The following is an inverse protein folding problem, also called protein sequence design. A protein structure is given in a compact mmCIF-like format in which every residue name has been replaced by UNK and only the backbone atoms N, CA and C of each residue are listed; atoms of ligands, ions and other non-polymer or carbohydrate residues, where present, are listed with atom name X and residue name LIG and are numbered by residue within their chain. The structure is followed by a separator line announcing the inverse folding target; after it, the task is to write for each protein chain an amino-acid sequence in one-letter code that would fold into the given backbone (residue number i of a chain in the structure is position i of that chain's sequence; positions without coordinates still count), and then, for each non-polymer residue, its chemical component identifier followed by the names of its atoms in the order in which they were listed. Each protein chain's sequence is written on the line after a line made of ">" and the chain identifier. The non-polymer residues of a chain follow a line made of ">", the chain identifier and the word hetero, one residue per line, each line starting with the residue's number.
data_IF_823325004631
#
_entry.id   IF_823325004631
#
_cell.length_a   1.000
_cell.length_b   1.000
_cell.length_c   1.000
_cell.angle_alpha   90.00
_cell.angle_beta   90.00
_cell.angle_gamma   90.00
#
_symmetry.space_group_name_H-M   'P 1'
#
loop_
_entity.id
_entity.type
_entity.pdbx_description
1 polymer ?
#
# COMPACT_ATOMS: atom_id res chain seq x y z
N UNK A 1 -3.42 14.64 20.77
CA UNK A 1 -3.49 13.99 22.18
C UNK A 1 -2.54 12.59 22.30
N UNK A 2 -1.96 11.97 23.28
CA UNK A 2 -1.07 10.86 23.64
C UNK A 2 -1.92 9.95 22.98
N UNK A 3 -3.22 9.48 22.87
CA UNK A 3 -4.61 8.77 22.39
C UNK A 3 -4.11 8.73 20.77
N UNK A 4 -3.88 9.52 20.08
CA UNK A 4 -4.09 9.96 18.80
C UNK A 4 -3.07 8.89 17.61
N UNK A 5 -1.28 9.22 18.91
CA UNK A 5 -0.09 8.44 18.67
C UNK A 5 -0.34 6.73 18.88
N UNK A 6 -1.06 6.40 20.28
CA UNK A 6 -1.31 5.02 20.37
C UNK A 6 -2.33 4.95 18.76
N UNK A 7 -3.21 4.84 18.60
CA UNK A 7 -3.83 4.88 18.10
C UNK A 7 -3.31 4.70 16.09
N UNK A 8 -2.24 5.90 16.35
CA UNK A 8 -1.53 5.41 14.74
C UNK A 8 -0.18 4.61 14.92
N UNK A 9 0.13 4.30 15.84
CA UNK A 9 1.17 3.25 16.30
C UNK A 9 0.55 1.96 15.83
N UNK A 10 -0.70 1.61 16.63
CA UNK A 10 -1.47 0.54 16.25
C UNK A 10 -1.82 0.52 14.87
N UNK A 11 -2.18 1.32 13.94
CA UNK A 11 -2.49 1.56 12.69
C UNK A 11 -1.05 0.85 12.13
N UNK A 12 -0.16 1.33 12.24
CA UNK A 12 1.00 0.84 11.40
C UNK A 12 1.40 -0.57 12.01
N UNK A 13 1.43 -0.77 12.71
CA UNK A 13 1.48 -2.32 13.51
C UNK A 13 0.51 -3.30 12.63
N UNK A 14 -0.96 -3.25 12.83
CA UNK A 14 -1.74 -4.18 12.44
C UNK A 14 -1.78 -4.34 11.00
N UNK A 15 -2.00 -2.85 10.33
CA UNK A 15 -2.58 -2.54 8.96
C UNK A 15 -0.95 -2.66 8.12
N UNK A 16 -0.18 -1.75 8.47
CA UNK A 16 1.13 -1.82 7.49
C UNK A 16 1.94 -2.68 7.72
N UNK A 17 1.95 -3.99 8.13
CA UNK A 17 2.92 -4.57 8.91
C UNK A 17 4.52 -5.07 9.57
N UNK A 18 4.41 -3.94 10.03
CA UNK A 18 5.20 -3.15 11.02
C UNK A 18 5.78 -3.70 12.24
N UNK A 19 4.80 -5.24 12.44
CA UNK A 19 5.58 -6.36 12.88
C UNK A 19 6.34 -7.61 12.73
N UNK A 20 6.69 -7.24 11.40
CA UNK A 20 7.72 -8.55 10.57
C UNK A 20 8.43 -8.12 10.05
N UNK A 21 10.02 -7.70 10.41
CA UNK A 21 10.78 -7.24 9.84
C UNK A 21 11.25 -8.17 8.52
N UNK A 22 11.81 -7.85 7.25
CA UNK A 22 12.23 -9.01 6.16
C UNK A 22 13.56 -9.02 6.78
N UNK A 23 14.15 -8.24 7.01
CA UNK A 23 15.84 -8.48 7.83
C UNK A 23 16.05 -7.97 8.88
N UNK A 24 17.05 -8.51 9.39
CA UNK A 24 17.80 -7.98 11.12
C UNK A 24 19.36 -6.94 11.18
N UNK A 25 19.33 -6.53 9.55
CA UNK A 25 19.76 -5.75 9.04
C UNK A 25 19.42 -4.12 9.52
N UNK A 26 20.06 -3.34 10.53
CA UNK A 26 19.98 -2.01 10.88
C UNK A 26 19.39 -1.35 10.38
N UNK A 27 20.32 -1.09 9.16
CA UNK A 27 19.72 -0.17 8.00
C UNK A 27 18.68 -0.21 7.45
N UNK A 28 18.90 -1.66 6.79
CA UNK A 28 17.68 -2.04 6.07
C UNK A 28 16.54 -1.87 6.71
N UNK A 29 16.26 -2.16 8.29
CA UNK A 29 14.79 -2.30 8.99
C UNK A 29 14.56 -0.60 9.24
N UNK A 30 15.85 0.27 9.08
CA UNK A 30 15.40 1.90 9.00
C UNK A 30 14.79 2.03 7.90
N UNK A 31 15.23 1.93 6.85
CA UNK A 31 14.61 2.28 5.78
C UNK A 31 13.29 1.42 5.36
N UNK A 32 12.90 0.36 5.59
CA UNK A 32 11.62 -0.28 6.32
C UNK A 32 10.67 1.06 7.04
N UNK A 33 11.30 0.98 8.12
CA UNK A 33 10.26 2.17 8.92
C UNK A 33 10.17 3.66 8.44
N UNK A 34 11.24 4.01 7.67
CA UNK A 34 11.26 5.52 7.21
C UNK A 34 9.98 5.17 5.29
N UNK A 35 10.23 4.18 4.67
CA UNK A 35 8.99 3.68 3.86
C UNK A 35 7.81 3.84 4.44
N UNK A 36 7.55 2.90 5.74
CA UNK A 36 6.32 2.85 6.34
C UNK A 36 5.95 3.85 6.77
N UNK A 37 6.87 4.08 7.56
CA UNK A 37 5.56 6.33 7.79
C UNK A 37 5.34 7.06 7.16
N UNK A 38 6.20 6.97 5.81
CA UNK A 38 6.41 7.97 4.39
C UNK A 38 4.51 7.41 3.95
N UNK A 39 4.10 6.18 3.84
CA UNK A 39 3.02 5.89 3.06
C UNK A 39 2.12 5.52 4.12
N UNK A 40 2.05 5.82 5.61
CA UNK A 40 1.38 5.98 6.51
C UNK A 40 0.65 7.19 6.30
N UNK A 41 1.93 8.12 6.20
CA UNK A 41 1.45 9.50 6.09
C UNK A 41 0.74 10.11 4.49
N UNK A 42 1.18 9.10 3.81
CA UNK A 42 -0.04 9.73 2.37
C UNK A 42 -1.42 9.03 2.50
N UNK A 43 -1.35 7.51 3.53
CA UNK A 43 -2.96 6.67 3.72
C UNK A 43 -3.59 8.10 4.28
N UNK A 44 -3.11 8.86 5.54
CA UNK A 44 -3.79 9.84 6.49
C UNK A 44 -4.12 10.96 5.72
N UNK A 45 -3.23 11.73 4.85
CA UNK A 45 -3.28 12.39 3.99
C UNK A 45 -4.59 12.06 3.10
N UNK A 46 -4.64 11.62 2.75
CA UNK A 46 -5.86 10.60 1.78
C UNK A 46 -7.28 10.42 2.68
N UNK A 47 -7.44 9.97 4.01
CA UNK A 47 -8.51 9.71 5.04
C UNK A 47 -9.01 11.30 5.02
N UNK A 48 -7.77 12.22 5.79
CA UNK A 48 -8.42 13.55 5.98
C UNK A 48 -9.26 14.29 4.43
N UNK A 49 -8.58 13.91 3.68
CA UNK A 49 -9.19 14.94 2.11
C UNK A 49 -10.64 14.37 1.77
N UNK A 50 -10.19 13.25 2.19
CA UNK A 50 -11.82 11.91 1.77
C UNK A 50 -12.68 11.81 2.75
N UNK A 51 -12.73 12.44 4.07
CA UNK A 51 -13.44 12.45 5.10
C UNK A 51 -13.88 11.08 5.71
N UNK A 52 -12.78 10.11 5.38
CA UNK A 52 -13.25 8.51 5.88
C UNK A 52 -12.73 8.78 7.57
N UNK A 53 -13.69 7.64 8.00
CA UNK A 53 -13.32 7.74 9.76
C UNK A 53 -12.27 6.73 10.03
N UNK A 54 -12.30 5.46 8.99
CA UNK A 54 -11.56 4.32 9.37
C UNK A 54 -10.09 4.17 9.10
N UNK A 55 -9.02 4.13 9.73
CA UNK A 55 -7.85 4.34 8.53
C UNK A 55 -7.77 2.59 7.95
N UNK A 56 -8.39 1.41 8.29
CA UNK A 56 -8.42 0.41 7.67
C UNK A 56 -9.14 0.79 6.47
N UNK A 57 -10.24 0.84 6.42
CA UNK A 57 -11.02 1.40 4.80
C UNK A 57 -10.34 2.37 3.98
N UNK A 58 -9.42 3.36 4.74
CA UNK A 58 -9.08 4.25 3.98
C UNK A 58 -7.71 3.85 3.25
N UNK A 59 -6.66 3.18 3.80
CA UNK A 59 -5.94 2.09 3.34
C UNK A 59 -6.49 1.42 2.03
N UNK A 60 -7.31 0.35 2.47
CA UNK A 60 -7.89 -0.30 1.25
C UNK A 60 -8.31 0.68 -0.16
N UNK A 61 -8.99 1.93 -0.04
CA UNK A 61 -9.81 2.72 -0.76
C UNK A 61 -8.57 3.52 -1.43
N UNK A 62 -7.38 3.80 -0.73
CA UNK A 62 -6.21 4.26 -1.69
C UNK A 62 -5.84 3.47 -2.25
N UNK A 63 -5.21 2.25 -1.71
CA UNK A 63 -4.55 0.83 -2.75
C UNK A 63 -5.44 0.67 -3.47
N UNK A 64 -6.94 0.79 -4.07
CA UNK A 64 -7.61 0.30 -4.96
C UNK A 64 -7.95 1.81 -5.94
N UNK A 65 -8.06 2.79 -5.53
CA UNK A 65 -7.90 3.75 -6.34
C UNK A 65 -6.59 3.89 -7.45
N UNK A 66 -5.44 3.89 -6.06
CA UNK A 66 -3.98 4.21 -7.06
C UNK A 66 -4.21 3.12 -8.32
N UNK A 67 -4.41 1.88 -7.93
CA UNK A 67 -3.91 0.29 -8.68
C UNK A 67 -4.98 0.62 -9.98
N UNK A 68 -6.18 0.84 -10.09
CA UNK A 68 -6.77 1.06 -10.68
C UNK A 68 -6.49 2.43 -11.92
N UNK A 69 -6.28 3.45 -11.20
CA UNK A 69 -5.91 4.59 -11.98
C UNK A 69 -4.40 4.08 -13.26
N UNK A 70 -3.43 3.52 -12.43
CA UNK A 70 -2.47 2.92 -12.89
C UNK A 70 -2.65 1.76 -14.06
N UNK A 71 -3.85 0.52 -13.64
CA UNK A 71 -4.29 -0.43 -14.52
C UNK A 71 -5.10 0.77 -15.58
N UNK A 72 -5.50 1.81 -15.84
CA UNK A 72 -6.37 2.27 -16.85
C UNK A 72 -5.02 3.03 -17.70
N UNK A 73 -4.15 3.32 -17.13
CA UNK A 73 -3.02 4.00 -17.74
C UNK A 73 -2.39 2.76 -18.68
N UNK A 74 -2.14 1.66 -17.74
CA UNK A 74 -1.44 0.50 -18.98
C UNK A 74 -2.49 0.41 -19.70
N UNK A 75 -4.06 0.26 -19.57
CA UNK A 75 -4.93 -0.03 -20.55
C UNK A 75 -4.75 0.63 -22.14
N UNK A 76 -4.19 2.27 -21.69
CA UNK A 76 -4.48 3.26 -22.93
C UNK A 76 -3.24 2.88 -24.35
N UNK A 77 -2.33 1.95 -23.62
CA UNK A 77 -1.27 1.43 -24.99
C UNK A 77 -1.33 -0.07 -25.67
N UNK A 78 -1.64 -0.29 -26.60
CA UNK A 78 -2.20 -1.88 -26.78
C UNK A 78 -0.95 -2.52 -26.64
N UNK A 79 0.29 -2.33 -26.83
CA UNK A 79 1.40 -3.37 -26.94
C UNK A 79 1.64 -3.75 -25.31
N UNK A 80 1.28 -1.92 -24.35
CA UNK A 80 1.73 -2.98 -22.69
C UNK A 80 0.54 -3.76 -22.52
N UNK A 81 -0.88 -3.12 -23.00
CA UNK A 81 -1.72 -4.07 -22.81
C UNK A 81 -2.14 -5.76 -22.57
N UNK A 82 -1.11 -6.07 -24.43
CA UNK A 82 -0.87 -7.70 -24.56
C UNK A 82 0.39 -8.03 -23.93
N UNK A 83 1.26 -7.29 -23.21
CA UNK A 83 2.11 -8.13 -22.82
C UNK A 83 2.31 -7.94 -21.26
N UNK A 84 0.70 -7.37 -20.45
CA UNK A 84 0.47 -7.29 -19.15
C UNK A 84 -0.90 -8.62 -19.57
N UNK A 85 -1.12 -8.76 -20.56
CA UNK A 85 -2.24 -10.07 -20.30
C UNK A 85 -1.43 -11.48 -20.13
N UNK A 86 -0.22 -11.64 -21.19
CA UNK A 86 0.87 -12.45 -21.37
C UNK A 86 1.21 -12.23 -19.43
N UNK A 87 1.31 -11.32 -18.98
CA UNK A 87 2.34 -11.99 -17.54
C UNK A 87 1.28 -12.33 -16.63
N UNK A 88 -0.25 -11.92 -16.74
CA UNK A 88 -0.94 -12.36 -15.71
C UNK A 88 -1.30 -13.56 -15.75
N UNK A 89 -1.40 -14.14 -17.25
CA UNK A 89 -1.82 -15.44 -17.48
C UNK A 89 -0.76 -16.54 -17.05
N UNK A 90 0.48 -16.20 -17.39
CA UNK A 90 1.62 -16.66 -16.17
C UNK A 90 1.44 -16.76 -14.53
N UNK A 91 1.21 -15.52 -14.31
CA UNK A 91 0.95 -15.38 -12.96
C UNK A 91 -0.54 -16.21 -12.09
N UNK A 92 -1.40 -16.22 -13.19
CA UNK A 92 -2.46 -17.16 -12.33
C UNK A 92 -2.11 -18.95 -12.89
N UNK A 93 -1.28 -19.07 -13.64
CA UNK A 93 -0.35 -20.52 -13.86
C UNK A 93 0.12 -20.79 -12.75
N UNK A 94 0.64 -19.67 -12.05
CA UNK A 94 1.42 -20.26 -10.98
C UNK A 94 0.90 -20.00 -9.78
N UNK A 95 -0.06 -19.83 -9.63
CA UNK A 95 -0.79 -19.75 -8.34
C UNK A 95 -1.70 -21.56 -7.93
N UNK A 96 -1.73 -22.09 -8.87
CA UNK A 96 -2.52 -23.58 -9.33
C UNK A 96 -1.20 -24.10 -9.17
#
# INVERSE_FOLDING_TARGET
>A
SRWDIEVLFRFMKQEMNLSHFVCNDPHAIQVMLYFTMIATMLVLIYKHGNQINSYKKAKVRFFKELFYSTLLEVLEDPLQTLEFKQRLILFIRKLE
#
